data_IF_163655361553
#
_entry.id   IF_163655361553
#
_cell.length_a   1.000
_cell.length_b   1.000
_cell.length_c   1.000
_cell.angle_alpha   90.00
_cell.angle_beta   90.00
_cell.angle_gamma   90.00
#
_symmetry.space_group_name_H-M   'P 1'
#
loop_
_entity.id
_entity.type
_entity.pdbx_description
1 polymer ?
#
# COMPACT_ATOMS: atom_id res chain seq x y z
N UNK A 1 -58.11 54.84 52.59
CA UNK A 1 -57.82 54.25 51.29
C UNK A 1 -56.95 54.83 49.97
N UNK A 2 -55.76 54.34 49.92
CA UNK A 2 -54.97 55.09 49.21
C UNK A 2 -55.03 54.44 47.92
N UNK A 3 -55.09 55.28 46.86
CA UNK A 3 -54.77 54.95 45.54
C UNK A 3 -53.52 54.32 45.16
N UNK A 4 -53.75 52.81 45.04
CA UNK A 4 -52.33 52.05 44.57
C UNK A 4 -52.60 52.78 43.10
N UNK A 5 -51.10 53.34 42.48
CA UNK A 5 -50.86 53.98 41.39
C UNK A 5 -50.65 52.80 39.83
N UNK A 6 -51.26 53.46 39.05
CA UNK A 6 -50.68 52.35 37.72
C UNK A 6 -49.46 52.28 37.39
N UNK A 7 -48.53 52.56 38.21
CA UNK A 7 -46.89 52.36 37.61
C UNK A 7 -46.29 51.31 38.50
N UNK A 8 -46.89 51.03 40.14
CA UNK A 8 -46.77 49.71 40.63
C UNK A 8 -47.12 48.80 39.68
N UNK A 9 -48.51 48.22 39.40
CA UNK A 9 -49.10 47.34 38.46
C UNK A 9 -48.02 47.29 36.85
N UNK A 10 -47.82 47.79 36.79
CA UNK A 10 -46.38 48.03 35.28
C UNK A 10 -45.26 47.52 35.96
N UNK A 11 -44.97 47.90 37.09
CA UNK A 11 -43.39 47.38 37.39
C UNK A 11 -43.63 45.74 38.05
N UNK A 12 -44.62 45.36 38.55
CA UNK A 12 -44.79 43.88 39.19
C UNK A 12 -45.25 42.87 37.32
N UNK A 13 -45.55 43.05 36.69
CA UNK A 13 -46.00 42.82 35.67
C UNK A 13 -44.79 42.67 34.86
N UNK A 14 -43.89 43.59 35.19
CA UNK A 14 -42.51 43.38 34.33
C UNK A 14 -41.68 42.65 35.14
N UNK A 15 -41.87 42.64 36.21
CA UNK A 15 -40.70 41.91 37.29
C UNK A 15 -41.10 40.36 37.17
N UNK A 16 -42.21 40.28 37.02
CA UNK A 16 -42.86 38.91 36.69
C UNK A 16 -42.16 38.78 35.57
N UNK A 17 -42.40 39.03 34.43
CA UNK A 17 -42.03 38.62 33.28
C UNK A 17 -40.32 38.19 33.29
N UNK A 18 -39.63 38.76 33.64
CA UNK A 18 -37.78 38.80 33.84
C UNK A 18 -37.80 37.48 34.60
N UNK A 19 -38.44 37.20 35.95
CA UNK A 19 -38.53 36.14 36.54
C UNK A 19 -38.62 34.86 35.90
N UNK A 20 -39.71 34.91 34.87
CA UNK A 20 -39.83 34.17 34.11
C UNK A 20 -38.80 33.55 33.21
N UNK A 21 -38.42 34.68 32.25
CA UNK A 21 -37.07 34.57 31.48
C UNK A 21 -36.02 33.91 31.88
N UNK A 22 -35.55 34.25 33.26
CA UNK A 22 -34.35 33.94 34.16
C UNK A 22 -34.94 32.38 34.05
N UNK A 23 -35.76 31.76 34.48
CA UNK A 23 -36.62 30.61 34.77
C UNK A 23 -35.81 29.99 33.92
N UNK A 24 -36.60 30.38 32.64
CA UNK A 24 -36.48 29.66 31.05
C UNK A 24 -34.63 29.63 30.48
N UNK A 25 -34.38 30.93 30.92
CA UNK A 25 -32.60 30.93 30.79
C UNK A 25 -31.97 29.86 31.54
N UNK A 26 -32.30 29.62 32.39
CA UNK A 26 -31.58 28.68 33.50
C UNK A 26 -31.98 27.55 33.12
N UNK A 27 -33.13 26.83 32.11
CA UNK A 27 -33.72 25.24 31.99
C UNK A 27 -32.77 25.08 30.86
N UNK A 28 -32.68 26.70 30.01
CA UNK A 28 -32.11 26.07 28.85
C UNK A 28 -30.20 25.55 28.78
N UNK A 29 -29.81 26.68 29.97
CA UNK A 29 -28.56 26.38 29.96
C UNK A 29 -28.17 25.08 30.95
N UNK A 30 -29.06 24.75 31.23
CA UNK A 30 -29.13 23.14 32.19
C UNK A 30 -28.74 22.08 30.67
N UNK A 31 -29.80 22.46 29.70
CA UNK A 31 -29.99 21.42 28.30
C UNK A 31 -28.73 21.61 27.82
N UNK A 32 -28.31 22.90 27.99
CA UNK A 32 -27.06 22.86 26.83
C UNK A 32 -25.82 22.29 27.74
N UNK A 33 -25.66 22.24 28.59
CA UNK A 33 -24.72 21.52 29.44
C UNK A 33 -24.55 19.88 29.37
N UNK A 34 -25.83 19.54 29.28
CA UNK A 34 -26.40 18.52 29.40
C UNK A 34 -26.00 17.44 27.90
N UNK A 35 -26.62 18.49 26.48
CA UNK A 35 -26.15 18.46 25.36
C UNK A 35 -24.42 18.22 24.74
N UNK A 36 -23.97 18.99 25.63
CA UNK A 36 -22.41 18.81 25.48
C UNK A 36 -21.53 17.96 26.15
N UNK A 37 -22.24 17.25 26.93
CA UNK A 37 -21.72 16.24 27.63
C UNK A 37 -21.94 15.04 27.07
N UNK A 38 -23.28 14.92 26.45
CA UNK A 38 -23.58 13.78 25.47
C UNK A 38 -22.92 13.41 24.15
N UNK A 39 -22.75 15.00 23.74
CA UNK A 39 -21.72 15.37 22.37
C UNK A 39 -20.34 14.47 22.31
N UNK A 40 -19.56 15.22 23.32
CA UNK A 40 -18.42 14.37 23.99
C UNK A 40 -18.68 13.43 24.08
N UNK A 41 -19.26 12.84 24.84
CA UNK A 41 -19.37 10.91 25.08
C UNK A 41 -19.71 10.34 23.76
N UNK A 42 -20.60 10.97 22.90
CA UNK A 42 -20.61 10.53 21.40
C UNK A 42 -19.47 10.31 20.47
N UNK A 43 -18.42 11.19 20.83
CA UNK A 43 -17.08 11.86 19.98
C UNK A 43 -16.17 10.73 20.23
N UNK A 44 -15.75 10.37 21.59
CA UNK A 44 -15.37 9.33 22.16
C UNK A 44 -15.74 7.81 21.85
N UNK A 45 -16.98 7.75 21.43
CA UNK A 45 -17.51 6.52 21.35
C UNK A 45 -16.90 6.19 19.38
N UNK A 46 -17.24 7.49 19.01
CA UNK A 46 -17.16 7.55 17.85
C UNK A 46 -15.33 6.92 17.02
N UNK A 47 -15.17 7.70 17.59
CA UNK A 47 -13.74 7.57 17.54
C UNK A 47 -12.69 6.32 17.97
N UNK A 48 -13.81 5.58 19.22
CA UNK A 48 -13.36 4.00 19.38
C UNK A 48 -13.26 3.22 18.95
N UNK A 49 -14.75 3.44 17.53
CA UNK A 49 -15.02 2.12 16.44
C UNK A 49 -14.69 2.73 15.59
N UNK A 50 -14.16 3.95 15.24
CA UNK A 50 -13.42 4.19 13.90
C UNK A 50 -11.87 3.40 14.16
N UNK A 51 -11.19 3.64 15.56
CA UNK A 51 -10.08 2.80 15.91
C UNK A 51 -10.07 1.30 15.99
N UNK A 52 -11.16 0.77 15.97
CA UNK A 52 -11.49 -0.69 16.08
C UNK A 52 -11.93 -1.39 14.92
N UNK A 53 -12.41 -0.33 13.98
CA UNK A 53 -12.87 -0.61 12.55
C UNK A 53 -11.35 -0.55 11.89
N UNK A 54 -10.83 0.02 11.74
CA UNK A 54 -9.12 0.33 11.57
C UNK A 54 -8.80 -0.95 12.22
N UNK A 55 -8.03 -1.54 12.68
CA UNK A 55 -7.72 -2.59 13.85
C UNK A 55 -8.34 -3.92 13.34
N UNK A 56 -9.73 -4.38 12.71
CA UNK A 56 -9.76 -4.79 12.13
C UNK A 56 -10.16 -5.06 10.58
N UNK A 57 -9.64 -4.21 10.07
CA UNK A 57 -9.56 -4.04 8.65
C UNK A 57 -8.45 -4.39 8.56
N UNK A 58 -7.09 -4.07 9.20
CA UNK A 58 -5.29 -4.47 9.08
C UNK A 58 -5.49 -5.96 9.21
N UNK A 59 -6.24 -6.37 9.78
CA UNK A 59 -6.57 -7.84 10.93
C UNK A 59 -7.02 -8.38 9.45
N UNK A 60 -8.24 -8.30 8.69
CA UNK A 60 -8.98 -8.92 7.38
C UNK A 60 -7.52 -8.70 6.23
N UNK A 61 -7.04 -7.38 6.39
CA UNK A 61 -5.94 -7.64 4.94
C UNK A 61 -4.89 -8.21 5.18
N UNK A 62 -4.26 -8.22 5.94
CA UNK A 62 -3.41 -9.63 6.76
C UNK A 62 -3.80 -11.23 6.15
N UNK A 63 -4.94 -11.24 6.67
CA UNK A 63 -5.68 -12.69 6.73
C UNK A 63 -5.33 -12.72 5.18
N UNK A 64 -6.19 -11.92 4.16
CA UNK A 64 -6.55 -12.45 3.26
C UNK A 64 -5.13 -12.15 2.16
N UNK A 65 -3.98 -11.18 2.85
CA UNK A 65 -2.59 -11.37 2.15
C UNK A 65 -2.28 -13.22 2.13
N UNK A 66 -2.17 -13.56 3.83
CA UNK A 66 -1.75 -14.90 3.57
C UNK A 66 -2.69 -16.03 2.99
N UNK A 67 -3.84 -15.83 2.99
CA UNK A 67 -5.02 -16.79 2.22
C UNK A 67 -4.23 -16.87 0.59
N UNK A 68 -4.12 -15.62 -0.19
CA UNK A 68 -3.42 -15.01 -1.87
C UNK A 68 -2.33 -16.12 -1.46
N UNK A 69 -1.05 -15.57 -0.63
CA UNK A 69 0.17 -16.13 -0.87
C UNK A 69 -0.04 -17.78 -0.39
N UNK A 70 -1.22 -18.28 0.43
CA UNK A 70 -1.23 -19.98 0.28
C UNK A 70 -1.54 -20.51 -1.24
N UNK A 71 -2.37 -20.17 -1.67
CA UNK A 71 -3.10 -20.51 -2.93
C UNK A 71 -1.92 -19.79 -3.87
N UNK A 72 -1.54 -18.94 -3.79
CA UNK A 72 -0.51 -18.36 -4.97
C UNK A 72 0.69 -19.72 -4.92
N UNK A 73 1.16 -19.92 -3.96
CA UNK A 73 2.33 -21.19 -3.49
C UNK A 73 2.03 -22.66 -4.08
N UNK A 74 0.25 -22.38 -3.56
CA UNK A 74 -0.31 -24.24 -3.74
C UNK A 74 -0.48 -24.46 -5.31
N UNK A 75 -0.82 -23.00 -6.30
CA UNK A 75 -0.62 -23.30 -7.50
C UNK A 75 0.44 -23.65 -8.37
N UNK A 76 1.20 -22.73 -7.81
CA UNK A 76 3.04 -22.69 -8.33
C UNK A 76 3.48 -23.72 -8.39
N UNK A 77 3.55 -24.75 -7.12
CA UNK A 77 3.85 -26.34 -6.40
C UNK A 77 3.20 -27.11 -7.52
N UNK A 78 2.13 -27.04 -8.12
CA UNK A 78 1.48 -27.70 -8.79
C UNK A 78 1.80 -27.64 -10.28
N UNK A 79 2.05 -26.14 -11.10
CA UNK A 79 2.71 -26.09 -12.14
C UNK A 79 4.18 -26.55 -12.10
N UNK A 80 4.86 -26.55 -11.03
CA UNK A 80 6.36 -27.32 -11.24
C UNK A 80 5.75 -28.65 -11.16
N UNK A 81 5.35 -29.12 -10.91
CA UNK A 81 4.85 -31.08 -10.89
C UNK A 81 4.53 -31.22 -11.43
N UNK A 82 3.95 -30.92 -12.53
CA UNK A 82 2.73 -31.11 -13.80
C UNK A 82 3.67 -30.93 -15.02
N UNK A 83 4.13 -29.79 -15.09
CA UNK A 83 4.68 -29.05 -16.24
C UNK A 83 6.40 -29.26 -16.19
N UNK A 84 6.87 -30.00 -17.12
CA UNK A 84 8.62 -30.49 -17.75
C UNK A 84 8.87 -29.10 -17.50
N UNK A 85 10.47 -28.88 -16.90
CA UNK A 85 11.31 -27.53 -17.03
C UNK A 85 11.10 -27.02 -18.46
N UNK A 86 11.04 -27.27 -19.23
CA UNK A 86 10.97 -26.67 -20.53
C UNK A 86 9.64 -25.45 -21.09
N UNK A 87 8.90 -26.54 -20.66
CA UNK A 87 7.11 -26.19 -21.01
C UNK A 87 7.31 -24.86 -19.87
N UNK A 88 7.83 -24.51 -18.54
CA UNK A 88 7.86 -24.16 -17.26
C UNK A 88 9.23 -22.59 -17.83
N UNK A 89 9.78 -22.91 -18.53
CA UNK A 89 10.74 -21.97 -19.32
C UNK A 89 9.84 -21.14 -20.17
N UNK A 90 9.06 -21.51 -21.10
CA UNK A 90 7.99 -20.75 -21.76
C UNK A 90 7.56 -20.04 -20.92
N UNK A 91 6.91 -20.17 -20.06
CA UNK A 91 5.76 -19.44 -19.04
C UNK A 91 6.68 -18.31 -18.60
N UNK A 92 7.91 -18.91 -18.04
CA UNK A 92 8.66 -17.65 -17.27
C UNK A 92 8.83 -16.89 -18.41
N UNK A 93 9.31 -16.98 -19.37
CA UNK A 93 9.93 -16.43 -20.60
C UNK A 93 8.38 -15.41 -20.99
N UNK A 94 7.51 -16.01 -20.82
CA UNK A 94 6.18 -14.73 -21.09
C UNK A 94 5.76 -14.08 -20.00
N UNK A 95 5.88 -14.12 -18.51
CA UNK A 95 6.15 -12.87 -17.65
C UNK A 95 7.55 -12.21 -17.02
N UNK A 96 8.70 -12.71 -17.42
CA UNK A 96 10.20 -12.59 -17.39
C UNK A 96 10.06 -11.23 -18.95
N UNK A 97 9.22 -11.35 -19.73
CA UNK A 97 9.37 -10.83 -20.89
C UNK A 97 10.29 -10.58 -21.90
N UNK A 98 11.53 -11.93 -21.83
CA UNK A 98 12.71 -12.44 -22.13
C UNK A 98 12.94 -11.27 -23.35
N UNK A 99 14.11 -10.87 -23.58
CA UNK A 99 14.12 -9.73 -24.17
C UNK A 99 15.68 -8.91 -24.19
N UNK A 100 15.57 -7.69 -24.92
CA UNK A 100 16.86 -7.24 -24.78
C UNK A 100 16.75 -6.10 -23.42
N UNK A 101 17.87 -5.95 -22.24
CA UNK A 101 17.76 -5.45 -21.65
C UNK A 101 19.19 -4.12 -21.21
N UNK A 102 18.67 -3.22 -21.84
CA UNK A 102 19.63 -2.05 -21.84
C UNK A 102 20.18 -1.53 -20.04
N UNK A 103 21.31 -1.69 -19.73
CA UNK A 103 22.08 -1.24 -18.84
C UNK A 103 22.63 0.12 -19.23
N UNK A 104 22.40 1.10 -18.37
CA UNK A 104 22.72 2.29 -18.59
C UNK A 104 22.87 3.15 -17.33
N UNK A 105 24.50 3.73 -16.61
CA UNK A 105 24.32 4.75 -15.30
C UNK A 105 22.88 6.18 -15.98
N UNK A 106 21.93 6.34 -14.65
CA UNK A 106 21.27 7.23 -14.96
C UNK A 106 21.75 9.00 -15.00
N UNK A 107 23.32 8.88 -14.40
CA UNK A 107 23.80 9.90 -13.74
C UNK A 107 23.67 11.43 -14.77
N UNK A 108 23.25 10.99 -15.92
CA UNK A 108 23.16 12.04 -16.91
C UNK A 108 21.90 12.52 -17.67
N UNK A 109 20.72 11.88 -17.56
CA UNK A 109 19.77 11.59 -18.68
C UNK A 109 18.43 12.36 -17.47
N UNK A 110 18.10 13.55 -18.16
CA UNK A 110 16.95 14.62 -17.15
C UNK A 110 15.62 13.97 -18.59
N UNK A 111 15.02 13.17 -17.85
CA UNK A 111 13.38 12.81 -18.48
C UNK A 111 13.02 11.60 -19.15
N UNK A 112 12.57 10.82 -18.60
CA UNK A 112 11.60 10.30 -19.15
C UNK A 112 11.68 8.63 -19.12
N UNK A 113 12.59 8.00 -18.45
CA UNK A 113 12.50 6.26 -19.45
C UNK A 113 13.29 5.04 -18.72
N UNK A 114 12.07 4.24 -17.96
CA UNK A 114 13.18 3.34 -17.49
C UNK A 114 13.78 3.77 -16.10
N UNK A 115 13.36 2.51 -14.67
CA UNK A 115 14.25 2.35 -13.21
C UNK A 115 15.52 1.93 -14.30
N UNK A 116 16.86 2.18 -13.68
CA UNK A 116 17.84 2.02 -13.68
C UNK A 116 18.34 0.47 -13.36
N UNK A 117 18.79 -0.80 -14.39
CA UNK A 117 18.76 -2.45 -14.03
C UNK A 117 19.27 -2.31 -12.33
N UNK A 118 20.11 -1.26 -12.13
CA UNK A 118 21.09 -1.58 -10.55
C UNK A 118 19.88 -0.59 -9.41
N UNK A 119 18.76 0.55 -9.57
CA UNK A 119 18.06 0.89 -8.81
C UNK A 119 16.32 0.37 -8.51
N UNK A 120 16.29 -0.98 -9.48
CA UNK A 120 15.28 -1.50 -9.66
C UNK A 120 14.69 -3.27 -8.66
N UNK A 121 13.99 -3.33 -8.30
CA UNK A 121 14.14 -4.46 -7.42
C UNK A 121 13.38 -5.72 -7.89
N UNK A 122 12.82 -5.05 -9.30
CA UNK A 122 12.14 -6.00 -10.20
C UNK A 122 12.49 -5.60 -11.47
N UNK A 123 12.45 -7.21 -12.26
CA UNK A 123 12.82 -7.20 -13.60
C UNK A 123 11.80 -6.48 -14.60
N UNK A 124 10.46 -6.34 -14.17
CA UNK A 124 9.26 -5.61 -14.34
C UNK A 124 9.38 -4.50 -14.38
N UNK A 125 10.18 -3.60 -13.49
CA UNK A 125 9.95 -2.24 -13.72
C UNK A 125 10.98 -1.76 -15.11
N UNK A 126 11.81 -2.73 -15.42
CA UNK A 126 12.74 -2.77 -16.96
C UNK A 126 12.29 -2.78 -18.00
N UNK A 127 10.53 -3.58 -17.86
CA UNK A 127 10.43 -3.45 -18.85
C UNK A 127 9.00 -2.18 -19.35
N UNK A 128 9.28 -1.45 -20.08
CA UNK A 128 8.07 -0.83 -20.54
C UNK A 128 6.80 -1.04 -20.55
N UNK A 129 6.30 -2.48 -20.97
CA UNK A 129 5.09 -2.65 -21.66
C UNK A 129 4.44 -3.32 -20.31
N UNK A 130 5.00 -3.52 -19.18
CA UNK A 130 4.45 -4.69 -18.38
C UNK A 130 4.40 -3.92 -16.78
N UNK A 131 4.22 -2.75 -16.75
CA UNK A 131 4.28 -2.18 -15.44
C UNK A 131 2.55 -1.88 -14.60
N UNK A 132 2.15 -3.14 -14.50
CA UNK A 132 1.01 -3.68 -13.89
C UNK A 132 1.49 -4.27 -12.70
N UNK A 133 1.13 -3.55 -11.70
CA UNK A 133 1.86 -3.91 -9.79
C UNK A 133 1.43 -5.31 -10.10
N UNK A 134 0.13 -5.77 -10.65
CA UNK A 134 -0.19 -7.35 -10.45
C UNK A 134 1.38 -7.94 -10.80
N UNK A 135 2.41 -7.96 -11.86
CA UNK A 135 3.29 -8.98 -12.24
C UNK A 135 4.76 -8.54 -11.26
N UNK A 136 4.91 -7.51 -10.35
CA UNK A 136 5.64 -7.93 -9.38
C UNK A 136 5.71 -8.81 -7.93
N UNK A 137 4.39 -9.52 -7.99
CA UNK A 137 3.87 -10.82 -7.22
C UNK A 137 4.58 -12.39 -8.02
N UNK A 138 4.94 -12.26 -8.94
CA UNK A 138 5.49 -13.56 -9.46
C UNK A 138 6.99 -13.96 -9.34
N UNK A 139 7.48 -12.40 -8.54
CA UNK A 139 8.85 -12.31 -8.02
C UNK A 139 9.17 -12.71 -6.49
N UNK A 140 7.67 -12.82 -5.99
CA UNK A 140 7.85 -12.53 -4.30
C UNK A 140 8.08 -14.12 -4.07
N UNK A 141 9.24 -14.38 -3.52
CA UNK A 141 9.26 -15.54 -3.05
C UNK A 141 7.99 -15.86 -1.76
N UNK A 142 7.76 -14.99 -0.44
CA UNK A 142 6.28 -15.06 -0.25
C UNK A 142 5.08 -15.66 -0.73
N UNK A 143 5.19 -15.45 -2.24
CA UNK A 143 4.52 -16.11 -3.02
C UNK A 143 4.14 -16.85 -3.79
N UNK A 144 5.24 -16.97 -4.60
CA UNK A 144 5.49 -18.29 -5.62
C UNK A 144 6.45 -19.52 -4.85
N UNK A 145 6.93 -19.26 -4.05
CA UNK A 145 8.03 -20.05 -3.35
C UNK A 145 9.29 -19.97 -3.82
N UNK A 146 10.26 -20.16 -3.16
CA UNK A 146 11.45 -20.32 -2.77
C UNK A 146 11.91 -20.63 -4.24
N UNK A 147 11.67 -22.15 -4.89
CA UNK A 147 12.48 -22.91 -6.08
C UNK A 147 11.57 -22.69 -7.25
N UNK A 148 10.37 -22.24 -7.29
CA UNK A 148 9.87 -21.36 -8.55
C UNK A 148 10.75 -20.10 -8.87
N UNK A 149 10.77 -18.64 -7.68
CA UNK A 149 11.51 -17.97 -8.06
C UNK A 149 12.95 -18.09 -8.11
N UNK A 150 13.74 -18.96 -7.82
CA UNK A 150 14.98 -19.80 -8.65
C UNK A 150 15.51 -19.99 -10.00
N UNK A 151 14.10 -20.86 -10.03
CA UNK A 151 13.42 -21.23 -11.59
C UNK A 151 13.39 -20.16 -12.68
N UNK A 152 12.22 -19.05 -12.11
CA UNK A 152 12.47 -18.06 -12.90
C UNK A 152 13.51 -17.13 -13.23
N UNK A 153 14.32 -16.76 -11.93
CA UNK A 153 15.61 -15.87 -12.03
C UNK A 153 16.41 -17.08 -13.23
N UNK A 154 16.37 -17.83 -12.78
CA UNK A 154 17.50 -18.18 -13.50
C UNK A 154 16.96 -18.30 -15.22
N UNK A 155 15.95 -18.29 -15.36
CA UNK A 155 15.52 -18.35 -16.86
C UNK A 155 15.57 -16.90 -17.18
N UNK A 156 15.28 -16.05 -16.76
CA UNK A 156 15.75 -14.68 -17.03
C UNK A 156 17.13 -14.49 -17.38
N UNK A 157 17.76 -14.88 -16.46
CA UNK A 157 19.17 -14.34 -17.07
C UNK A 157 19.57 -15.16 -18.32
N UNK A 158 19.37 -16.51 -18.31
CA UNK A 158 19.36 -17.44 -19.73
C UNK A 158 18.14 -16.38 -21.17
N UNK A 159 17.93 -16.39 -20.71
CA UNK A 159 16.77 -16.07 -21.50
C UNK A 159 16.82 -14.18 -22.09
N UNK A 160 17.37 -13.25 -21.33
CA UNK A 160 17.86 -12.01 -21.56
C UNK A 160 19.14 -12.16 -21.96
N UNK A 161 18.72 -10.53 -22.94
CA UNK A 161 20.11 -10.13 -23.53
C UNK A 161 20.58 -8.41 -23.19
N UNK A 162 21.64 -8.67 -22.33
CA UNK A 162 21.82 -7.36 -21.59
C UNK A 162 23.15 -6.61 -22.60
N UNK A 163 22.82 -5.25 -22.67
CA UNK A 163 23.72 -4.38 -23.55
C UNK A 163 23.82 -3.50 -22.88
N UNK A 164 25.21 -2.80 -23.04
CA UNK A 164 26.06 -2.22 -22.58
C UNK A 164 26.57 -1.14 -23.61
N UNK A 165 26.63 0.40 -23.15
CA UNK A 165 26.98 1.15 -24.12
C UNK A 165 28.25 1.34 -23.97
N UNK A 166 29.16 1.59 -25.23
CA UNK A 166 30.46 1.81 -24.79
C UNK A 166 30.93 3.04 -23.61
N UNK A 167 30.10 3.89 -23.30
CA UNK A 167 30.62 5.04 -21.87
C UNK A 167 30.02 3.94 -20.82
N UNK A 168 29.31 3.18 -20.50
CA UNK A 168 28.58 2.12 -19.67
C UNK A 168 29.29 0.95 -19.79
N UNK A 169 30.58 0.42 -19.85
CA UNK A 169 31.28 -1.01 -19.45
C UNK A 169 31.60 -1.05 -18.07
N UNK A 170 31.69 0.76 -17.84
CA UNK A 170 32.45 -0.01 -15.99
C UNK A 170 31.03 -0.23 -15.15
N UNK A 171 29.89 -0.94 -15.84
CA UNK A 171 29.00 -1.28 -15.02
C UNK A 171 28.85 -2.92 -15.33
N UNK A 172 29.52 -3.44 -16.36
CA UNK A 172 29.68 -5.17 -16.03
C UNK A 172 30.67 -5.78 -15.39
N UNK A 173 30.96 -4.52 -14.62
CA UNK A 173 31.62 -5.19 -13.05
C UNK A 173 30.57 -5.52 -12.37
N UNK A 174 29.69 -4.20 -11.69
CA UNK A 174 28.79 -4.05 -10.88
C UNK A 174 27.72 -5.45 -11.28
N UNK A 175 27.42 -5.12 -12.27
CA UNK A 175 26.35 -6.01 -13.04
C UNK A 175 26.93 -7.62 -12.72
N UNK A 176 27.85 -8.06 -12.87
CA UNK A 176 28.65 -9.23 -12.19
C UNK A 176 28.32 -9.85 -11.10
N UNK A 177 28.20 -8.90 -10.35
CA UNK A 177 28.28 -8.64 -8.77
C UNK A 177 26.58 -8.34 -8.29
N UNK A 178 26.10 -7.77 -8.78
CA UNK A 178 24.33 -7.65 -8.69
C UNK A 178 23.74 -8.73 -8.94
N UNK A 179 23.56 -9.17 -7.75
CA UNK A 179 21.86 -10.05 -7.96
C UNK A 179 20.75 -9.05 -7.95
N UNK A 180 20.41 -8.90 -9.12
CA UNK A 180 18.96 -7.83 -9.08
C UNK A 180 17.93 -8.56 -7.96
N UNK A 181 17.47 -9.58 -7.59
CA UNK A 181 16.42 -10.39 -6.71
C UNK A 181 17.19 -10.42 -5.60
N UNK A 182 18.18 -10.58 -5.05
CA UNK A 182 19.38 -10.92 -3.74
C UNK A 182 18.62 -12.22 -3.11
N UNK A 183 18.57 -13.26 -4.43
CA UNK A 183 18.34 -14.39 -4.50
C UNK A 183 19.61 -15.23 -4.29
N UNK A 184 20.81 -15.30 -4.86
CA UNK A 184 21.93 -15.54 -5.26
C UNK A 184 22.08 -15.40 -7.02
N UNK A 185 22.89 -15.49 -7.33
CA UNK A 185 23.57 -15.66 -9.10
C UNK A 185 23.69 -17.02 -8.80
N UNK A 186 23.04 -17.96 -9.95
CA UNK A 186 22.86 -19.01 -10.48
C UNK A 186 24.59 -19.40 -10.46
N UNK A 187 25.05 -20.56 -9.49
CA UNK A 187 26.52 -20.45 -9.64
C UNK A 187 27.09 -21.18 -11.03
N UNK A 188 25.83 -21.56 -12.07
CA UNK A 188 26.50 -21.93 -13.54
C UNK A 188 26.69 -21.03 -14.14
N UNK A 189 26.17 -20.03 -13.80
CA UNK A 189 25.98 -18.98 -15.16
C UNK A 189 27.37 -17.51 -14.49
N UNK A 190 28.10 -18.05 -15.81
CA UNK A 190 28.95 -16.59 -15.77
C UNK A 190 31.08 -17.23 -15.72
N UNK A 191 31.18 -17.87 -16.86
CA UNK A 191 32.51 -18.28 -16.86
C UNK A 191 32.43 -17.65 -18.59
N UNK A 192 32.96 -16.20 -18.45
CA UNK A 192 33.21 -15.47 -19.83
C UNK A 192 34.52 -15.51 -19.75
#
# INVERSE_FOLDING_TARGET
MDPSTPAETEYELLHAKCVTALREQHKLEIKRIHIQKNLKSLRLQARTLERRASEHQDTITEKLSNYAKALCQGFCAKVRERFPRDIRDLIYIYFTGGGEVCIYDRSGVEENHATSYFDSDSGADLQPLWSSPEVGLCWNSSCVGADMVQEVDEQYYRSSTFHFSSEDLYLLSKFRRTDQWGIGLPTCVVRL
#
